data_IF_641147067918
#
_entry.id   IF_641147067918
#
_cell.length_a   1.000
_cell.length_b   1.000
_cell.length_c   1.000
_cell.angle_alpha   90.00
_cell.angle_beta   90.00
_cell.angle_gamma   90.00
#
_symmetry.space_group_name_H-M   'P 1'
#
loop_
_entity.id
_entity.type
_entity.pdbx_description
1 polymer ?
#
# COMPACT_ATOMS: atom_id res chain seq x y z
N UNK A 1 20.61 -20.79 47.14
CA UNK A 1 19.14 -21.13 46.40
C UNK A 1 18.76 -20.18 45.86
N UNK A 2 18.99 -18.88 46.69
CA UNK A 2 18.17 -17.62 45.81
C UNK A 2 18.71 -17.11 45.18
N UNK A 3 19.34 -17.13 44.70
CA UNK A 3 20.77 -16.67 43.79
C UNK A 3 20.33 -17.50 42.85
N UNK A 4 20.01 -19.25 42.26
CA UNK A 4 19.61 -19.75 40.99
C UNK A 4 18.11 -19.30 41.18
N UNK A 5 17.29 -19.23 42.11
CA UNK A 5 15.73 -18.78 41.65
C UNK A 5 15.74 -17.27 41.40
N UNK A 6 16.58 -16.28 41.44
CA UNK A 6 16.62 -15.03 40.89
C UNK A 6 17.06 -15.25 39.29
N UNK A 7 18.28 -15.70 38.45
CA UNK A 7 18.43 -15.82 37.71
C UNK A 7 17.62 -16.59 36.93
N UNK A 8 17.12 -17.83 36.98
CA UNK A 8 15.92 -18.34 36.61
C UNK A 8 14.67 -17.57 36.37
N UNK A 9 14.29 -16.47 37.08
CA UNK A 9 13.21 -15.54 37.12
C UNK A 9 13.62 -14.76 35.65
N UNK A 10 14.72 -14.10 35.91
CA UNK A 10 15.46 -12.83 34.81
C UNK A 10 15.32 -13.61 33.65
N UNK A 11 16.01 -14.79 33.45
CA UNK A 11 15.49 -15.23 32.09
C UNK A 11 14.41 -15.75 31.40
N UNK A 12 13.33 -16.01 32.35
CA UNK A 12 11.92 -16.24 32.03
C UNK A 12 11.46 -14.78 31.46
N UNK A 13 11.72 -13.66 32.19
CA UNK A 13 11.11 -12.67 32.20
C UNK A 13 11.62 -11.95 30.87
N UNK A 14 13.03 -12.07 30.85
CA UNK A 14 13.89 -11.94 29.37
C UNK A 14 13.57 -12.52 27.83
N UNK A 15 12.75 -13.87 27.87
CA UNK A 15 12.49 -14.77 27.32
C UNK A 15 10.80 -14.12 26.87
N UNK A 16 9.64 -14.10 27.90
CA UNK A 16 8.62 -13.01 27.37
C UNK A 16 8.81 -11.63 26.74
N UNK A 17 9.86 -10.94 27.45
CA UNK A 17 10.43 -9.70 26.29
C UNK A 17 10.18 -9.72 24.98
N UNK A 18 10.94 -10.65 24.59
CA UNK A 18 11.38 -11.05 23.32
C UNK A 18 10.25 -11.71 22.34
N UNK A 19 8.94 -12.18 22.87
CA UNK A 19 7.93 -12.31 22.55
C UNK A 19 7.11 -11.44 21.71
N UNK A 20 7.45 -10.01 22.91
CA UNK A 20 6.63 -8.98 22.35
C UNK A 20 7.09 -7.94 21.39
N UNK A 21 8.54 -8.39 20.95
CA UNK A 21 9.34 -7.50 20.26
C UNK A 21 9.38 -8.03 18.58
N UNK A 22 8.48 -8.60 18.55
CA UNK A 22 7.95 -9.30 17.08
C UNK A 22 6.45 -8.83 16.93
N UNK A 23 6.71 -7.72 16.72
CA UNK A 23 4.97 -6.93 16.25
C UNK A 23 4.96 -7.61 15.12
N UNK A 24 3.29 -7.79 14.73
CA UNK A 24 2.86 -8.35 13.37
C UNK A 24 3.47 -7.21 12.76
N UNK A 25 3.58 -7.69 12.03
CA UNK A 25 4.51 -6.87 10.46
C UNK A 25 5.97 -5.85 10.27
N UNK A 26 6.82 -6.27 10.67
CA UNK A 26 8.08 -5.85 10.74
C UNK A 26 8.34 -6.75 9.30
N UNK A 27 7.62 -7.65 8.58
CA UNK A 27 7.91 -8.17 7.40
C UNK A 27 6.85 -8.37 6.32
N UNK A 28 6.02 -7.52 6.03
CA UNK A 28 5.17 -8.15 4.86
C UNK A 28 6.22 -8.56 3.78
N UNK A 29 6.92 -9.43 3.17
CA UNK A 29 7.44 -10.14 2.02
C UNK A 29 6.34 -9.93 1.24
N UNK A 30 7.05 -10.26 -0.15
CA UNK A 30 6.22 -10.29 -1.42
C UNK A 30 4.12 -10.67 -1.36
N UNK A 31 4.48 -11.73 -0.43
CA UNK A 31 3.46 -12.72 0.31
C UNK A 31 2.47 -12.30 1.02
N UNK A 32 2.49 -11.25 1.72
CA UNK A 32 1.62 -10.46 2.46
C UNK A 32 0.76 -9.54 1.89
N UNK A 33 0.99 -9.35 0.95
CA UNK A 33 -0.07 -8.64 -0.29
C UNK A 33 -0.50 -9.12 -1.15
N UNK A 34 0.21 -10.53 -1.41
CA UNK A 34 0.26 -11.14 -2.92
C UNK A 34 -0.18 -12.36 -3.03
N UNK A 35 -1.01 -13.31 -3.14
CA UNK A 35 -1.44 -14.64 -2.94
C UNK A 35 -0.95 -15.45 -4.23
N UNK A 36 0.01 -15.99 -3.96
CA UNK A 36 0.68 -16.71 -5.44
C UNK A 36 0.00 -17.79 -6.06
N UNK A 37 -0.87 -18.66 -4.80
CA UNK A 37 -1.72 -20.00 -5.26
C UNK A 37 -3.17 -19.60 -4.69
N UNK A 38 -3.55 -18.25 -3.84
CA UNK A 38 -4.19 -17.98 -3.31
C UNK A 38 -4.84 -16.90 -3.48
N UNK A 39 -4.76 -15.92 -4.79
CA UNK A 39 -5.15 -14.38 -5.11
C UNK A 39 -6.74 -14.65 -4.42
N UNK A 40 -7.45 -13.42 -4.48
CA UNK A 40 -8.48 -13.34 -4.12
C UNK A 40 -8.77 -11.75 -4.38
N UNK A 41 -7.71 -10.80 -5.17
CA UNK A 41 -8.41 -10.40 -5.90
C UNK A 41 -7.21 -10.07 -7.30
N UNK A 42 -7.26 -8.87 -8.00
CA UNK A 42 -6.73 -8.42 -9.75
C UNK A 42 -5.04 -8.24 -8.84
N UNK A 43 -4.39 -8.70 -9.80
CA UNK A 43 -2.64 -8.70 -9.77
C UNK A 43 -2.09 -9.41 -8.32
N UNK A 44 -2.76 -10.67 -8.61
CA UNK A 44 -2.69 -11.89 -6.99
C UNK A 44 -2.81 -11.54 -6.21
N UNK A 45 -3.30 -10.10 -5.58
CA UNK A 45 -3.77 -9.88 -4.23
C UNK A 45 -4.27 -10.84 -2.91
N UNK A 46 -3.70 -10.80 -2.15
CA UNK A 46 -4.27 -11.35 -1.09
C UNK A 46 -5.75 -11.98 -0.30
N UNK A 47 -6.20 -10.31 -0.70
CA UNK A 47 -8.07 -10.36 -0.48
C UNK A 47 -8.46 -9.76 -1.59
N UNK A 48 -10.50 -9.99 -1.31
CA UNK A 48 -10.85 -9.10 -2.07
C UNK A 48 -10.95 -7.77 -2.53
N UNK A 49 -11.33 -6.98 -2.81
CA UNK A 49 -11.55 -5.57 -3.44
C UNK A 49 -12.50 -5.31 -2.15
N UNK A 50 -12.40 -4.67 -1.31
CA UNK A 50 -13.35 -4.26 -0.19
C UNK A 50 -14.28 -3.44 -0.74
N UNK A 51 -15.44 -3.94 -0.98
CA UNK A 51 -16.50 -2.82 -1.59
C UNK A 51 -17.68 -2.75 -0.49
N UNK A 52 -17.91 -2.86 0.35
CA UNK A 52 -18.36 -2.84 1.76
C UNK A 52 -18.28 -1.29 2.73
N UNK A 53 -16.85 -0.87 2.44
CA UNK A 53 -16.23 0.52 2.75
C UNK A 53 -16.77 1.38 1.77
N UNK A 54 -17.59 2.38 2.15
CA UNK A 54 -18.11 3.42 1.49
C UNK A 54 -17.18 5.07 1.71
N UNK A 55 -16.89 5.50 0.58
CA UNK A 55 -16.19 6.73 0.74
C UNK A 55 -17.03 7.97 1.04
N UNK A 56 -16.27 9.03 2.42
CA UNK A 56 -17.15 9.49 2.76
C UNK A 56 -17.87 11.04 1.85
N UNK A 57 -16.62 11.01 0.74
CA UNK A 57 -16.78 12.57 0.25
C UNK A 57 -17.90 11.93 -1.50
N UNK A 58 -17.40 10.58 -2.14
CA UNK A 58 -18.71 10.61 -3.08
C UNK A 58 -19.50 9.79 -2.55
N UNK A 59 -20.21 9.18 -1.29
CA UNK A 59 -21.09 8.14 -0.99
C UNK A 59 -21.04 7.20 -1.72
N UNK A 60 -20.23 6.70 -2.42
CA UNK A 60 -20.42 5.44 -3.29
C UNK A 60 -18.82 4.30 -2.68
N UNK A 61 -19.30 3.20 -3.03
CA UNK A 61 -18.07 2.03 -2.54
C UNK A 61 -16.77 2.23 -2.96
N UNK A 62 -16.00 1.90 -2.68
CA UNK A 62 -14.57 2.08 -3.13
C UNK A 62 -14.13 1.12 -4.39
N UNK A 63 -13.40 1.71 -5.43
CA UNK A 63 -12.97 0.87 -5.92
C UNK A 63 -11.30 0.47 -6.34
N UNK A 64 -11.46 -0.18 -7.34
CA UNK A 64 -9.21 -0.78 -7.98
C UNK A 64 -8.43 -0.90 -6.78
N UNK A 65 -7.93 0.08 -7.28
CA UNK A 65 -6.65 -0.30 -6.01
C UNK A 65 -6.93 0.26 -4.39
N UNK A 66 -8.02 1.05 -3.88
CA UNK A 66 -8.43 1.71 -2.99
C UNK A 66 -8.68 0.45 -2.58
N UNK A 67 -9.65 -0.06 -3.16
CA UNK A 67 -10.99 -1.18 -2.43
C UNK A 67 -9.94 -2.41 -2.11
N UNK A 68 -8.81 -3.14 -3.20
CA UNK A 68 -7.86 -3.72 -2.41
C UNK A 68 -7.09 -3.10 -1.28
N UNK A 69 -6.63 -2.12 -0.85
CA UNK A 69 -6.10 -1.82 -0.14
C UNK A 69 -6.87 -1.67 1.77
N UNK A 70 -7.97 -0.97 1.35
CA UNK A 70 -9.36 -1.50 2.65
C UNK A 70 -9.49 -2.80 2.70
N UNK A 71 -9.16 -3.80 2.15
CA UNK A 71 -9.32 -5.42 2.46
C UNK A 71 -8.59 -5.80 3.83
N UNK A 72 -7.50 -5.04 3.61
CA UNK A 72 -6.46 -4.84 5.12
C UNK A 72 -6.95 -4.01 5.83
N UNK A 73 -6.79 -2.50 5.20
CA UNK A 73 -7.10 -1.40 6.00
C UNK A 73 -7.96 -0.83 6.57
N UNK A 74 -8.94 -1.33 6.66
CA UNK A 74 -10.41 -0.75 7.15
C UNK A 74 -10.87 -1.87 8.05
N UNK A 75 -11.37 -1.04 8.83
CA UNK A 75 -12.29 -1.83 10.19
C UNK A 75 -12.78 -3.43 9.77
N UNK A 76 -12.65 -4.32 10.64
CA UNK A 76 -13.92 -5.52 10.46
C UNK A 76 -15.09 -5.67 10.05
N UNK A 77 -15.59 -4.53 10.63
CA UNK A 77 -17.17 -3.97 10.73
C UNK A 77 -17.33 -3.46 9.30
N UNK A 78 -16.64 -2.95 8.17
CA UNK A 78 -16.75 -2.11 7.08
C UNK A 78 -15.81 -3.09 6.52
N UNK A 79 -15.79 -4.38 6.61
CA UNK A 79 -15.13 -5.43 5.66
C UNK A 79 -14.01 -5.57 5.32
N UNK A 80 -13.17 -4.50 6.32
CA UNK A 80 -11.16 -4.90 5.76
C UNK A 80 -10.58 -5.97 7.34
N UNK A 81 -9.56 -5.81 7.02
CA UNK A 81 -9.09 -7.04 8.50
C UNK A 81 -8.77 -6.11 9.77
N UNK A 82 -8.74 -4.81 9.34
CA UNK A 82 -8.56 -4.16 10.93
C UNK A 82 -6.83 -4.01 10.89
N UNK A 83 -6.38 -4.22 10.05
CA UNK A 83 -4.81 -4.00 10.45
C UNK A 83 -4.74 -2.73 10.00
N UNK A 84 -3.80 -1.95 10.90
CA UNK A 84 -3.89 -0.60 10.43
C UNK A 84 -4.94 0.32 10.25
N UNK A 85 -6.35 -0.05 10.38
CA UNK A 85 -7.43 0.63 9.63
C UNK A 85 -7.26 1.88 9.93
N UNK A 86 -7.33 2.75 8.40
CA UNK A 86 -7.29 3.76 8.21
C UNK A 86 -9.01 4.25 7.97
N UNK A 87 -9.41 5.24 8.69
CA UNK A 87 -11.15 5.86 9.00
C UNK A 87 -10.45 7.16 7.37
N UNK A 88 -11.17 7.33 6.46
CA UNK A 88 -11.55 7.69 5.43
C UNK A 88 -12.07 9.08 5.78
N UNK A 89 -12.53 9.42 7.00
CA UNK A 89 -13.63 10.59 7.84
C UNK A 89 -12.54 11.37 8.92
N UNK A 90 -11.03 10.42 8.96
CA UNK A 90 -10.13 11.26 9.47
C UNK A 90 -8.73 11.67 8.68
N UNK A 91 -8.97 11.13 7.17
CA UNK A 91 -7.69 11.05 6.41
C UNK A 91 -7.88 11.65 5.21
N UNK A 92 -6.68 12.27 4.17
CA UNK A 92 -7.32 12.79 2.95
C UNK A 92 -7.89 11.96 2.39
N UNK A 93 -8.94 12.76 1.95
CA UNK A 93 -9.60 12.25 0.91
C UNK A 93 -9.26 11.34 -0.21
N UNK A 94 -9.52 9.89 -0.33
CA UNK A 94 -8.77 8.92 -1.11
C UNK A 94 -9.37 8.40 -2.22
N UNK A 95 -9.80 7.93 -3.26
CA UNK A 95 -10.45 7.63 -4.46
C UNK A 95 -11.35 8.55 -5.25
N UNK A 96 -10.55 9.85 -4.87
CA UNK A 96 -11.18 10.99 -5.44
C UNK A 96 -10.15 11.77 -6.56
N UNK A 97 -11.09 12.49 -7.28
CA UNK A 97 -10.54 13.66 -8.16
C UNK A 97 -10.16 14.93 -7.33
N UNK A 98 -8.88 15.24 -7.46
CA UNK A 98 -8.75 16.06 -6.76
C UNK A 98 -9.13 17.91 -7.08
N UNK A 99 -9.87 18.53 -6.21
CA UNK A 99 -9.68 19.67 -6.37
C UNK A 99 -8.60 20.52 -6.27
N UNK A 100 -8.05 21.52 -7.65
CA UNK A 100 -7.66 22.54 -8.04
C UNK A 100 -7.58 23.69 -6.75
N UNK A 101 -8.55 23.67 -7.08
CA UNK A 101 -8.69 24.85 -5.60
C UNK A 101 -8.57 24.78 -4.21
N UNK A 102 -8.42 23.54 -3.89
CA UNK A 102 -7.73 22.83 -2.50
C UNK A 102 -6.34 22.74 -2.68
N UNK A 103 -6.13 22.28 -3.65
CA UNK A 103 -4.43 21.06 -3.51
C UNK A 103 -4.42 21.00 -5.49
N UNK A 104 -3.09 21.58 -5.61
CA UNK A 104 -2.70 21.31 -7.11
C UNK A 104 -1.84 20.03 -6.88
N UNK A 105 -2.35 18.61 -7.00
CA UNK A 105 -1.54 17.42 -7.24
C UNK A 105 -1.24 16.98 -8.00
N UNK A 106 0.42 16.97 -7.94
CA UNK A 106 1.22 16.16 -9.45
C UNK A 106 0.07 15.05 -10.14
N UNK A 107 0.45 14.91 -11.35
CA UNK A 107 0.21 13.73 -11.88
C UNK A 107 0.67 12.81 -11.80
N UNK A 108 2.18 12.31 -10.97
CA UNK A 108 2.83 11.61 -10.35
C UNK A 108 1.87 10.84 -9.37
N UNK A 109 0.75 11.91 -8.40
CA UNK A 109 0.03 11.35 -7.11
C UNK A 109 -1.19 10.79 -7.21
N UNK A 110 -1.08 10.64 -8.85
CA UNK A 110 -2.96 10.40 -9.56
C UNK A 110 -2.62 9.28 -10.10
N UNK A 111 -3.92 8.25 -10.50
CA UNK A 111 -4.27 7.32 -11.14
C UNK A 111 -5.58 7.43 -11.53
N UNK A 112 -5.81 7.36 -13.00
CA UNK A 112 -6.72 7.73 -13.59
C UNK A 112 -7.58 9.01 -13.04
N UNK A 113 -6.38 9.61 -13.01
CA UNK A 113 -6.85 11.22 -12.50
C UNK A 113 -7.60 11.59 -10.90
N UNK A 114 -7.51 9.64 -10.27
CA UNK A 114 -8.13 9.59 -8.52
C UNK A 114 -6.74 9.85 -7.80
N UNK A 115 -7.04 10.61 -6.45
CA UNK A 115 -5.82 10.56 -5.61
C UNK A 115 -5.96 9.36 -4.66
N UNK A 116 -5.46 7.93 -5.21
CA UNK A 116 -5.65 6.62 -4.70
C UNK A 116 -4.53 6.47 -3.29
N UNK A 117 -4.16 5.53 -2.74
CA UNK A 117 -3.61 5.55 -1.74
C UNK A 117 -2.24 5.37 -1.73
N UNK A 118 -2.10 4.51 -3.15
CA UNK A 118 -0.99 4.37 -3.99
C UNK A 118 0.17 5.76 -4.53
N UNK A 119 -1.34 6.88 -4.44
CA UNK A 119 -0.55 8.30 -4.68
C UNK A 119 0.35 8.37 -4.00
N UNK A 120 0.25 8.68 -2.29
CA UNK A 120 0.81 8.90 -1.44
C UNK A 120 2.00 7.94 -1.03
N UNK A 121 1.35 6.45 -0.80
CA UNK A 121 2.59 5.28 -0.05
C UNK A 121 2.82 4.19 -1.47
N UNK A 122 4.21 3.90 -1.47
CA UNK A 122 4.74 2.86 -2.59
C UNK A 122 5.17 1.95 -1.34
N UNK A 123 4.39 0.55 -1.18
CA UNK A 123 4.66 -0.60 -0.95
C UNK A 123 6.12 -1.62 -1.71
N UNK A 124 6.47 -0.74 -2.91
CA UNK A 124 7.61 -1.71 -3.61
C UNK A 124 9.01 -0.69 -3.66
N UNK A 125 9.90 -2.05 -3.79
CA UNK A 125 10.22 -2.91 -2.73
C UNK A 125 10.22 -2.19 -1.29
N UNK A 126 8.99 -3.20 -0.54
CA UNK A 126 8.79 -2.13 0.70
C UNK A 126 9.22 -1.15 1.05
N UNK A 127 9.41 -0.47 0.78
CA UNK A 127 9.89 1.49 0.87
C UNK A 127 9.96 1.43 2.32
N UNK A 128 11.16 1.81 2.86
CA UNK A 128 11.88 2.03 4.15
C UNK A 128 11.02 3.43 4.54
N UNK A 129 10.54 4.56 3.69
CA UNK A 129 10.47 5.81 4.23
C UNK A 129 8.83 5.79 5.52
N UNK A 130 8.56 6.17 5.86
CA UNK A 130 8.03 7.03 6.62
C UNK A 130 6.46 6.34 6.56
N UNK A 131 6.44 5.13 6.88
CA UNK A 131 4.61 4.16 6.79
C UNK A 131 4.48 4.05 5.05
N UNK A 132 5.64 3.78 4.38
CA UNK A 132 5.40 3.58 2.70
C UNK A 132 5.47 5.16 1.96
N UNK A 133 5.44 6.32 2.77
CA UNK A 133 5.36 7.34 2.16
C UNK A 133 6.42 7.75 0.78
N UNK A 134 6.12 7.87 -0.55
CA UNK A 134 6.25 8.04 -1.70
C UNK A 134 7.93 9.47 -1.54
N UNK A 135 7.97 10.49 -0.76
CA UNK A 135 8.82 11.06 -0.53
C UNK A 135 9.62 10.94 0.69
N UNK A 136 10.95 11.03 1.07
CA UNK A 136 11.67 11.00 1.97
C UNK A 136 11.26 11.77 3.30
N UNK A 137 10.54 11.84 4.28
CA UNK A 137 10.14 12.62 5.16
C UNK A 137 10.88 12.86 6.58
N UNK A 138 11.98 11.38 6.47
CA UNK A 138 12.93 11.79 7.35
C UNK A 138 12.28 11.28 9.08
N UNK A 139 11.67 10.00 8.49
CA UNK A 139 10.76 9.30 9.95
C UNK A 139 9.72 10.54 10.28
N UNK A 140 9.24 11.26 9.14
CA UNK A 140 7.90 12.48 9.83
C UNK A 140 8.56 13.76 10.23
N UNK A 141 10.12 13.53 10.49
CA UNK A 141 10.43 14.98 10.71
C UNK A 141 10.16 16.41 9.83
N UNK A 142 10.32 15.75 8.77
CA UNK A 142 10.16 16.66 7.17
C UNK A 142 9.02 16.03 6.61
N UNK A 143 8.10 16.53 7.26
CA UNK A 143 6.43 16.18 6.88
C UNK A 143 5.71 17.42 6.49
N UNK A 144 6.01 18.87 6.85
CA UNK A 144 6.20 19.90 5.20
C UNK A 144 6.61 19.83 4.34
N UNK A 145 7.32 18.82 4.03
CA UNK A 145 8.15 19.18 2.87
C UNK A 145 6.80 18.16 1.98
N UNK A 146 6.79 17.29 2.74
CA UNK A 146 5.54 16.41 1.94
C UNK A 146 4.23 17.08 1.38
N UNK A 147 4.09 17.40 2.74
CA UNK A 147 2.31 18.34 2.06
C UNK A 147 2.85 19.58 1.10
N UNK A 148 3.82 20.08 1.15
CA UNK A 148 4.56 21.07 0.24
C UNK A 148 3.96 20.50 -1.43
N UNK A 149 4.16 19.01 -1.78
CA UNK A 149 3.87 18.85 -2.32
C UNK A 149 2.30 18.37 -3.81
N UNK A 150 1.33 18.84 -2.62
CA UNK A 150 -0.05 19.15 -3.37
C UNK A 150 -0.49 20.76 -3.22
N UNK A 151 0.23 21.05 -1.12
CA UNK A 151 -0.20 22.50 -1.77
C UNK A 151 1.19 23.66 -1.39
N UNK A 152 1.75 23.44 -2.80
CA UNK A 152 2.77 24.09 -3.15
C UNK A 152 2.14 25.71 -2.68
N UNK A 153 1.38 26.45 -2.94
CA UNK A 153 0.95 27.64 -2.33
C UNK A 153 1.37 28.04 -0.65
N UNK A 154 1.64 26.55 0.03
CA UNK A 154 1.74 27.16 1.28
C UNK A 154 3.31 27.00 1.52
N UNK A 155 4.21 26.81 0.93
CA UNK A 155 5.33 25.99 0.62
C UNK A 155 6.60 26.96 0.29
N UNK A 156 7.80 26.88 0.69
CA UNK A 156 9.22 27.32 -0.42
C UNK A 156 9.36 26.83 -1.52
N UNK A 157 8.89 27.53 -2.71
CA UNK A 157 9.32 26.49 -3.85
C UNK A 157 10.34 25.86 -4.30
N UNK A 158 11.59 25.98 -3.83
CA UNK A 158 12.68 25.35 -3.46
C UNK A 158 12.25 23.78 -2.72
N UNK A 159 11.78 23.81 -1.66
CA UNK A 159 11.58 22.60 -1.24
C UNK A 159 11.17 21.50 -2.18
N UNK A 160 10.29 22.01 -2.77
CA UNK A 160 9.29 21.26 -3.97
C UNK A 160 9.98 20.82 -5.08
N UNK A 161 11.03 21.37 -5.55
CA UNK A 161 11.56 20.80 -6.54
C UNK A 161 13.13 19.75 -6.69
N UNK A 162 13.00 20.20 -5.33
CA UNK A 162 14.43 19.42 -4.68
C UNK A 162 13.82 17.51 -3.92
N UNK A 163 12.58 17.82 -3.98
CA UNK A 163 12.09 16.05 -3.64
C UNK A 163 12.17 15.32 -4.49
N UNK A 164 12.86 14.51 -4.34
CA UNK A 164 13.05 13.32 -5.10
C UNK A 164 11.64 12.48 -4.64
N UNK A 165 10.74 11.78 -5.86
CA UNK A 165 9.45 10.66 -5.07
C UNK A 165 10.12 9.52 -5.71
N UNK A 166 9.99 8.20 -4.84
CA UNK A 166 9.82 7.39 -5.11
C UNK A 166 8.47 6.82 -5.40
N UNK A 167 8.74 6.22 -7.03
CA UNK A 167 7.81 5.52 -7.96
C UNK A 167 7.75 4.60 -8.70
N UNK A 168 7.94 3.46 -7.64
CA UNK A 168 8.10 1.76 -8.39
C UNK A 168 6.98 1.44 -8.51
N UNK A 169 5.72 1.69 -7.61
CA UNK A 169 4.01 1.99 -8.11
C UNK A 169 3.72 2.29 -9.51
N UNK A 170 4.33 3.05 -10.18
CA UNK A 170 3.95 3.38 -11.39
C UNK A 170 3.86 2.80 -12.43
N UNK A 171 2.64 1.96 -12.66
CA UNK A 171 2.94 1.32 -14.16
C UNK A 171 2.51 1.84 -15.21
N UNK A 172 2.69 3.40 -15.08
CA UNK A 172 2.88 3.83 -16.73
C UNK A 172 4.31 3.98 -17.13
N UNK A 173 5.12 3.48 -15.85
CA UNK A 173 6.59 3.20 -16.40
C UNK A 173 6.77 2.29 -16.83
N UNK A 174 5.92 1.06 -16.91
CA UNK A 174 6.57 0.09 -17.22
C UNK A 174 5.61 -0.13 -18.78
N UNK A 175 6.96 -0.44 -19.58
CA UNK A 175 6.29 -0.75 -21.37
C UNK A 175 6.55 -1.72 -21.10
N UNK A 176 5.30 -2.51 -21.50
CA UNK A 176 5.02 -4.14 -21.68
C UNK A 176 6.25 -4.30 -23.07
N UNK A 177 7.89 -5.16 -22.38
CA UNK A 177 7.99 -6.31 -23.32
C UNK A 177 6.90 -6.26 -24.55
N UNK A 178 6.78 -6.02 -26.24
CA UNK A 178 5.84 -5.88 -26.69
C UNK A 178 5.41 -7.96 -27.07
N UNK A 179 4.78 -8.24 -26.78
CA UNK A 179 4.32 -9.66 -26.37
C UNK A 179 3.54 -10.10 -27.95
N UNK A 180 4.78 -10.55 -28.31
CA UNK A 180 4.65 -11.55 -29.78
C UNK A 180 3.12 -12.48 -29.53
N UNK A 181 2.18 -11.91 -30.32
CA UNK A 181 1.40 -12.36 -29.95
C UNK A 181 2.05 -14.10 -30.12
N UNK A 182 1.27 -15.11 -29.26
CA UNK A 182 1.47 -16.45 -28.91
C UNK A 182 1.10 -17.12 -30.43
N UNK A 183 1.83 -17.90 -30.95
CA UNK A 183 1.72 -19.07 -31.90
C UNK A 183 0.47 -19.32 -32.24
N UNK A 184 -0.77 -19.80 -32.65
CA UNK A 184 -2.14 -20.28 -32.88
C UNK A 184 -1.82 -21.77 -31.98
N UNK A 185 -2.63 -22.02 -31.17
CA UNK A 185 -2.37 -23.10 -30.70
C UNK A 185 -2.31 -24.38 -31.54
N UNK A 186 -1.07 -25.00 -31.80
CA UNK A 186 -1.38 -26.10 -32.99
C UNK A 186 -2.62 -27.42 -32.94
N UNK A 187 -3.35 -27.29 -33.62
CA UNK A 187 -4.63 -28.52 -33.53
C UNK A 187 -4.08 -29.73 -32.26
N UNK A 188 -5.15 -29.82 -32.09
CA UNK A 188 -5.07 -31.53 -31.46
C UNK A 188 -4.80 -32.83 -32.65
N UNK A 189 -4.01 -33.45 -32.42
CA UNK A 189 -3.23 -34.43 -33.01
C UNK A 189 -4.27 -35.25 -33.35
N UNK A 190 -4.93 -35.86 -34.47
CA UNK A 190 -6.26 -36.77 -34.79
C UNK A 190 -6.07 -38.01 -33.67
N UNK A 191 -7.01 -38.32 -33.31
CA UNK A 191 -6.70 -40.14 -32.28
C UNK A 191 -6.52 -41.23 -33.15
N UNK A 192 -5.17 -41.76 -32.83
CA UNK A 192 -4.73 -42.54 -34.04
C UNK A 192 -6.08 -43.45 -33.91
N UNK A 193 -6.27 -44.58 -34.96
CA UNK A 193 -7.03 -45.63 -35.50
C UNK A 193 -6.40 -47.09 -34.64
N UNK A 194 -6.77 -48.12 -33.85
CA UNK A 194 -6.42 -49.06 -33.80
C UNK A 194 -6.33 -50.15 -34.90
#
# INVERSE_FOLDING_TARGET
>A
MFLRIFAVCVFVLSLVSMSWAAGAHDGLLCTGCHGIHTAKGDIIFAVEPNKKAINPKTKQPNTGTTALCLGCHETPDKGGMGIMAVSGHMSHPFGVTPNAKVATVPAAFLREGKLECVGCHDPHPSNPFYKYLRVDTSKGAKMTDFCAMCHSSKADPNVVKNLKMFNSMDERSYVPAAVTPAAPASAPAAPRRK
#
